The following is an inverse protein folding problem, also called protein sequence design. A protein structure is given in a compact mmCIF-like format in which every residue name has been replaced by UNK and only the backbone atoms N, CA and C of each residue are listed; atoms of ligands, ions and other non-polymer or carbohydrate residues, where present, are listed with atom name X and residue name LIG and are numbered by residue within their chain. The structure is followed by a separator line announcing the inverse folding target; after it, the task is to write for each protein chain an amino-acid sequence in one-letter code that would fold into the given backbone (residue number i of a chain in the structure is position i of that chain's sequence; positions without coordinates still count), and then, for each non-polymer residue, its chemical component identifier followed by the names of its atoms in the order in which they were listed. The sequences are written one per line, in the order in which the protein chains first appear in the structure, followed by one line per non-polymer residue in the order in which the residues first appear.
data_IF_322634453992
#
_entry.id   IF_322634453992
#
_cell.length_a   1.000
_cell.length_b   1.000
_cell.length_c   1.000
_cell.angle_alpha   90.00
_cell.angle_beta   90.00
_cell.angle_gamma   90.00
#
_symmetry.space_group_name_H-M   'P 1'
#
loop_
_entity.id
_entity.type
_entity.pdbx_description
1 polymer ?
#
# COMPACT_ATOMS: atom_id res chain seq x y z
N UNK A 1 -9.56 26.10 22.02
CA UNK A 1 -9.98 24.93 21.11
C UNK A 1 -9.64 25.07 20.04
N UNK A 2 -8.45 23.86 19.57
CA UNK A 2 -7.96 23.81 18.21
C UNK A 2 -9.08 23.34 17.28
N UNK A 3 -10.03 24.01 16.47
CA UNK A 3 -10.44 22.75 15.42
C UNK A 3 -9.23 22.22 14.92
N UNK A 4 -9.78 20.81 15.22
CA UNK A 4 -8.92 20.13 13.69
C UNK A 4 -9.55 19.85 12.90
N UNK A 5 -8.84 19.66 11.05
CA UNK A 5 -9.78 19.87 10.28
C UNK A 5 -10.16 18.58 10.28
N UNK A 6 -11.46 18.26 9.52
CA UNK A 6 -11.88 17.24 9.81
C UNK A 6 -10.92 16.04 8.31
N UNK A 7 -10.89 15.11 8.55
CA UNK A 7 -9.82 14.07 7.76
C UNK A 7 -10.52 14.14 6.35
N UNK A 8 -9.84 15.32 5.68
CA UNK A 8 -10.82 15.13 4.02
C UNK A 8 -10.71 13.44 3.85
N UNK A 9 -11.93 13.15 3.36
CA UNK A 9 -12.35 11.89 2.82
C UNK A 9 -11.80 11.56 1.33
N UNK A 10 -10.41 10.81 2.31
CA UNK A 10 -9.51 10.57 0.83
C UNK A 10 -10.02 9.87 -0.12
N UNK A 11 -9.97 9.84 -1.50
CA UNK A 11 -10.88 9.26 -2.57
C UNK A 11 -10.41 7.78 -2.25
N UNK A 12 -11.15 6.26 -2.61
CA UNK A 12 -10.47 5.18 -2.30
C UNK A 12 -10.06 4.60 -3.44
N UNK A 13 -9.97 5.79 -4.65
CA UNK A 13 -9.33 5.14 -5.50
C UNK A 13 -8.33 6.51 -6.21
N UNK A 14 -7.12 6.46 -7.12
CA UNK A 14 -6.28 7.24 -7.38
C UNK A 14 -6.31 7.12 -8.94
N UNK A 15 -6.02 8.09 -9.68
CA UNK A 15 -5.61 7.77 -11.35
C UNK A 15 -3.98 7.78 -11.30
N UNK A 16 -4.08 6.53 -12.42
CA UNK A 16 -2.26 6.21 -12.73
C UNK A 16 -2.40 6.93 -14.07
N UNK A 17 -1.37 7.81 -14.32
CA UNK A 17 -0.85 8.06 -15.32
C UNK A 17 0.06 7.50 -15.87
N UNK A 18 0.11 6.79 -17.11
CA UNK A 18 1.01 6.10 -17.87
C UNK A 18 1.33 6.83 -19.07
N UNK A 19 2.66 6.72 -19.17
CA UNK A 19 3.53 7.64 -20.28
C UNK A 19 4.40 6.53 -20.77
N UNK A 20 4.75 7.14 -21.98
CA UNK A 20 5.40 6.23 -23.56
C UNK A 20 4.42 5.75 -24.57
N UNK A 21 4.72 4.87 -25.11
CA UNK A 21 3.86 4.81 -26.85
C UNK A 21 2.19 3.78 -26.62
N UNK A 22 2.51 3.77 -24.92
CA UNK A 22 0.76 3.18 -24.20
C UNK A 22 0.76 4.22 -23.18
N UNK A 23 0.91 5.28 -23.74
CA UNK A 23 -0.11 6.13 -22.86
C UNK A 23 -1.50 6.12 -22.51
N UNK A 24 -1.61 6.52 -21.59
CA UNK A 24 -2.81 6.54 -20.92
C UNK A 24 -3.47 7.20 -19.49
N UNK A 25 -4.41 6.48 -18.89
CA UNK A 25 -4.33 6.33 -17.43
C UNK A 25 -5.76 5.70 -17.09
N UNK A 26 -5.52 5.08 -16.09
CA UNK A 26 -6.71 4.01 -15.13
C UNK A 26 -6.88 4.67 -13.55
N UNK A 27 -8.24 4.26 -13.77
CA UNK A 27 -8.36 4.56 -12.30
C UNK A 27 -8.06 3.25 -11.36
N UNK A 28 -7.37 3.20 -10.07
CA UNK A 28 -6.74 2.47 -9.66
C UNK A 28 -7.37 2.20 -7.93
N UNK A 29 -7.82 1.30 -7.17
CA UNK A 29 -7.73 1.57 -6.07
C UNK A 29 -6.98 1.62 -4.80
N UNK A 30 -7.03 2.31 -3.62
CA UNK A 30 -5.56 2.39 -2.89
C UNK A 30 -5.45 1.05 -2.42
N UNK A 31 -6.81 0.51 -1.72
CA UNK A 31 -6.66 -0.85 -1.53
C UNK A 31 -5.96 -1.91 -2.45
N UNK A 32 -5.99 -1.74 -3.65
CA UNK A 32 -5.22 -2.79 -4.54
C UNK A 32 -4.13 -2.89 -4.79
N UNK A 33 -3.31 -0.94 -4.49
CA UNK A 33 -2.13 -0.41 -4.37
C UNK A 33 -1.35 -0.96 -3.40
N UNK A 34 -2.23 -0.84 -1.81
CA UNK A 34 -1.37 -1.60 -0.68
C UNK A 34 -1.14 -2.83 -1.32
N UNK A 35 -2.40 -3.77 -1.58
CA UNK A 35 -1.78 -4.92 -1.19
C UNK A 35 -1.22 -5.47 -2.49
N UNK A 36 -0.41 -4.58 -3.73
CA UNK A 36 0.33 -4.60 -4.94
C UNK A 36 1.76 -4.36 -4.35
N UNK A 37 1.78 -3.45 -3.14
CA UNK A 37 2.88 -2.89 -2.27
C UNK A 37 3.39 -4.18 -1.77
N UNK A 38 2.36 -4.04 -0.87
CA UNK A 38 2.83 -5.22 -0.02
C UNK A 38 3.35 -6.87 -0.54
N UNK A 39 2.98 -7.47 -1.73
CA UNK A 39 3.02 -8.34 -2.43
C UNK A 39 4.84 -8.50 -2.79
N UNK A 40 4.53 -7.19 -3.67
CA UNK A 40 6.04 -6.71 -3.95
C UNK A 40 7.00 -6.84 -2.80
N UNK A 41 6.84 -6.66 -1.64
CA UNK A 41 7.81 -6.14 -0.64
C UNK A 41 8.01 -8.02 -0.34
N UNK A 42 7.22 -8.69 -0.04
CA UNK A 42 7.11 -9.70 0.28
C UNK A 42 8.10 -10.60 -0.95
N UNK A 43 7.60 -10.59 -1.99
CA UNK A 43 8.66 -11.27 -3.25
C UNK A 43 10.09 -10.08 -2.92
N UNK A 44 10.52 -9.07 -2.81
CA UNK A 44 11.46 -8.42 -2.71
C UNK A 44 12.23 -9.67 -1.85
N UNK A 45 11.63 -9.17 -1.05
CA UNK A 45 12.61 -10.41 0.69
C UNK A 45 13.30 -11.65 0.11
N UNK A 46 12.03 -12.60 -0.10
CA UNK A 46 12.33 -13.92 -0.72
C UNK A 46 13.55 -13.46 -2.11
N UNK A 47 13.46 -12.83 -2.73
CA UNK A 47 14.64 -12.85 -3.74
C UNK A 47 15.98 -12.69 -2.86
N UNK A 48 16.11 -11.71 -1.57
CA UNK A 48 17.05 -11.73 -0.86
C UNK A 48 17.68 -12.65 -0.24
N UNK A 49 16.55 -13.58 -0.32
CA UNK A 49 16.78 -15.32 0.46
C UNK A 49 16.37 -15.22 1.96
N UNK A 50 15.63 -14.19 2.15
CA UNK A 50 14.92 -14.68 3.80
C UNK A 50 13.67 -15.50 3.61
N UNK A 51 14.05 -16.16 4.44
CA UNK A 51 12.43 -17.18 4.72
C UNK A 51 11.58 -16.97 5.63
N UNK A 52 10.55 -16.18 5.60
CA UNK A 52 9.18 -16.01 6.17
C UNK A 52 8.18 -17.35 5.94
N UNK A 53 7.94 -17.65 7.56
CA UNK A 53 6.12 -18.46 7.62
C UNK A 53 5.27 -17.41 7.14
N UNK A 54 3.97 -17.91 6.37
CA UNK A 54 3.15 -17.21 6.41
C UNK A 54 2.15 -16.23 8.06
N UNK A 55 2.50 -17.21 9.04
CA UNK A 55 2.59 -16.34 10.36
C UNK A 55 3.73 -15.23 10.95
N UNK A 56 5.04 -14.96 10.41
CA UNK A 56 5.60 -13.79 10.27
C UNK A 56 5.49 -12.67 9.52
N UNK A 57 4.72 -13.37 7.88
CA UNK A 57 4.21 -12.18 7.22
C UNK A 57 2.74 -11.61 7.74
N UNK A 58 2.41 -12.46 8.75
CA UNK A 58 0.86 -12.02 9.33
C UNK A 58 1.45 -11.37 9.93
N UNK A 59 2.57 -11.15 11.09
CA UNK A 59 2.77 -10.54 12.14
C UNK A 59 3.69 -9.01 11.59
N UNK A 60 4.58 -9.47 10.04
CA UNK A 60 4.64 -7.99 9.71
C UNK A 60 3.46 -7.35 9.21
N UNK A 61 2.77 -7.76 8.22
CA UNK A 61 1.41 -6.87 8.20
C UNK A 61 0.67 -6.14 9.09
N UNK A 62 0.64 -6.65 10.42
CA UNK A 62 -0.20 -5.89 11.61
C UNK A 62 0.66 -4.83 12.11
N UNK A 63 1.95 -5.04 11.83
CA UNK A 63 2.78 -3.94 12.48
C UNK A 63 2.63 -2.60 11.38
N UNK A 64 2.67 -2.87 9.82
CA UNK A 64 2.20 -2.06 8.51
C UNK A 64 0.55 -1.25 9.39
N UNK A 65 -0.38 -2.16 9.69
CA UNK A 65 -1.42 -1.92 10.07
C UNK A 65 -1.65 -0.63 10.90
N UNK A 66 -0.28 -0.92 12.10
CA UNK A 66 -0.75 -0.18 13.68
C UNK A 66 0.14 0.80 12.97
N UNK A 67 1.43 0.58 12.26
CA UNK A 67 1.92 2.50 11.91
C UNK A 67 0.98 3.17 11.05
N UNK A 68 0.39 2.68 10.40
CA UNK A 68 0.00 3.32 9.39
C UNK A 68 -1.63 4.49 10.30
N UNK A 69 -2.03 3.41 11.42
CA UNK A 69 -2.79 4.13 12.26
C UNK A 69 -2.43 5.57 13.35
N UNK A 70 -1.22 5.72 12.89
CA UNK A 70 -0.34 6.70 14.00
C UNK A 70 0.10 7.42 13.16
N UNK A 71 0.24 7.74 11.64
CA UNK A 71 0.53 8.64 10.57
C UNK A 71 -0.92 9.42 10.27
#
# INVERSE_FOLDING_TARGET
MSTQPARGSSSDKVTVYIRGLNAGSRSVSRRSIEESAMNNAKTSFEIEGHRYSDSDWSKIMRIADQLDAVI
#
